data_IF_886133955348
#
_entry.id   IF_886133955348
#
_cell.length_a   1.000
_cell.length_b   1.000
_cell.length_c   1.000
_cell.angle_alpha   90.00
_cell.angle_beta   90.00
_cell.angle_gamma   90.00
#
_symmetry.space_group_name_H-M   'P 1'
#
loop_
_entity.id
_entity.type
_entity.pdbx_description
1 polymer ?
#
# COMPACT_ATOMS: atom_id res chain seq x y z
N UNK A 1 1.00 18.46 11.70
CA UNK A 1 0.07 17.65 11.99
C UNK A 1 0.72 15.77 12.73
N UNK A 2 0.14 15.07 13.17
CA UNK A 2 0.43 13.83 13.58
C UNK A 2 0.03 12.28 12.87
N UNK A 3 1.40 12.08 12.17
CA UNK A 3 0.70 10.98 11.32
C UNK A 3 1.04 9.63 11.94
N UNK A 4 0.20 8.72 11.84
CA UNK A 4 0.88 7.35 12.02
C UNK A 4 1.14 6.17 10.40
N UNK A 5 1.78 5.63 10.31
CA UNK A 5 1.86 4.59 9.47
C UNK A 5 1.80 3.35 9.75
N UNK A 6 0.41 2.25 9.12
CA UNK A 6 0.48 0.99 9.95
C UNK A 6 0.97 -0.09 9.10
N UNK A 7 1.77 -0.72 9.11
CA UNK A 7 2.29 -1.57 7.99
C UNK A 7 3.78 -0.68 7.87
N UNK A 8 4.02 0.15 8.40
CA UNK A 8 5.79 0.98 7.78
C UNK A 8 6.77 0.21 7.60
N UNK A 9 6.77 -1.27 8.39
CA UNK A 9 8.05 -1.92 7.44
C UNK A 9 7.75 -2.47 6.16
N UNK A 10 6.63 -2.83 5.54
CA UNK A 10 6.32 -3.31 4.77
C UNK A 10 6.73 -2.53 3.44
N UNK A 11 6.81 -2.50 1.97
CA UNK A 11 7.25 -2.22 0.94
C UNK A 11 6.05 -0.77 0.57
N UNK A 12 5.26 -0.54 0.64
CA UNK A 12 4.15 0.29 0.62
C UNK A 12 4.54 0.93 1.33
N UNK A 13 4.79 0.87 3.05
CA UNK A 13 5.28 1.94 3.94
C UNK A 13 6.16 2.41 3.80
N UNK A 14 7.21 1.74 3.15
CA UNK A 14 8.67 2.06 3.27
C UNK A 14 8.39 3.46 1.46
N UNK A 15 7.95 3.22 0.61
CA UNK A 15 7.09 4.29 -0.45
C UNK A 15 6.34 5.64 0.40
N UNK A 16 5.50 4.98 1.03
CA UNK A 16 4.81 6.40 1.83
C UNK A 16 5.40 7.01 2.61
N UNK A 17 6.62 6.38 3.61
CA UNK A 17 7.67 7.61 3.90
C UNK A 17 8.46 8.42 3.26
N UNK A 18 8.96 7.92 2.14
CA UNK A 18 9.97 8.34 1.61
C UNK A 18 9.35 9.10 0.17
N UNK A 19 7.83 9.16 0.14
CA UNK A 19 6.79 10.36 -0.51
C UNK A 19 6.55 11.53 0.32
N UNK A 20 6.12 10.91 1.72
CA UNK A 20 6.11 12.16 2.63
C UNK A 20 7.24 12.87 3.11
N UNK A 21 8.21 12.58 3.27
CA UNK A 21 10.06 12.95 3.12
C UNK A 21 10.12 14.08 1.82
N UNK A 22 9.83 13.30 0.64
CA UNK A 22 10.26 14.04 -0.56
C UNK A 22 9.31 15.25 -0.71
N UNK A 23 7.81 15.01 0.02
CA UNK A 23 7.32 16.08 -0.57
C UNK A 23 6.96 17.30 0.58
N UNK A 24 8.22 17.31 1.66
CA UNK A 24 8.70 18.16 3.06
C UNK A 24 6.67 18.08 3.30
N UNK A 25 5.85 16.76 3.68
CA UNK A 25 4.83 17.16 4.57
C UNK A 25 4.62 17.66 5.66
N UNK A 26 3.61 18.70 5.85
CA UNK A 26 3.89 19.36 7.62
C UNK A 26 3.69 18.42 8.51
N UNK A 27 4.75 17.47 9.07
CA UNK A 27 4.66 16.93 9.76
C UNK A 27 5.14 17.17 10.99
N UNK A 28 4.54 17.31 12.12
CA UNK A 28 4.65 17.28 13.33
C UNK A 28 5.10 16.26 14.61
N UNK A 29 4.60 15.59 14.24
CA UNK A 29 4.98 13.84 14.73
C UNK A 29 4.36 13.04 13.75
N UNK A 30 5.68 11.65 13.85
CA UNK A 30 5.28 10.54 13.06
C UNK A 30 5.61 9.49 13.83
N UNK A 31 4.53 8.31 13.79
CA UNK A 31 4.73 7.04 14.78
C UNK A 31 4.71 6.30 13.94
N UNK A 32 5.42 4.81 13.80
CA UNK A 32 5.54 3.78 12.44
C UNK A 32 4.85 2.74 13.74
N UNK A 33 3.88 2.03 12.95
CA UNK A 33 3.18 0.71 13.39
C UNK A 33 3.27 -0.67 12.77
N UNK A 34 3.91 -1.72 13.27
CA UNK A 34 3.59 -2.96 12.71
C UNK A 34 3.62 -4.71 13.13
N UNK A 35 3.43 -5.41 12.97
CA UNK A 35 2.93 -6.73 13.77
C UNK A 35 4.05 -6.78 15.15
N UNK A 36 3.95 -7.65 15.46
CA UNK A 36 5.12 -7.93 16.72
C UNK A 36 6.22 -8.30 16.86
N UNK A 37 6.35 -9.32 15.42
CA UNK A 37 7.78 -9.67 14.59
C UNK A 37 9.09 -8.02 14.49
N UNK A 38 7.91 -7.41 13.76
CA UNK A 38 8.49 -6.37 13.56
C UNK A 38 8.93 -4.89 14.52
N UNK A 39 7.86 -5.08 15.32
CA UNK A 39 7.89 -4.02 16.93
C UNK A 39 9.38 -4.10 17.34
N UNK A 40 9.91 -3.08 17.95
CA UNK A 40 11.05 -2.60 18.47
C UNK A 40 12.19 -2.59 17.38
N UNK A 41 11.79 -2.36 16.44
CA UNK A 41 12.85 -1.48 15.12
C UNK A 41 12.89 -0.53 15.06
N UNK A 42 13.80 0.06 14.68
CA UNK A 42 14.54 1.53 15.25
C UNK A 42 14.07 1.51 13.23
N UNK A 43 13.77 2.84 12.64
CA UNK A 43 13.33 2.90 11.38
C UNK A 43 13.85 4.83 11.42
N UNK A 44 14.78 5.21 10.30
CA UNK A 44 15.25 6.20 10.32
C UNK A 44 14.27 7.00 9.01
N UNK A 45 14.06 8.90 10.09
CA UNK A 45 13.01 9.39 9.20
C UNK A 45 13.31 10.93 8.90
N UNK A 46 13.64 11.40 8.07
CA UNK A 46 14.28 12.79 8.30
C UNK A 46 15.22 13.09 8.96
N UNK A 47 16.30 12.40 9.37
CA UNK A 47 17.30 11.77 10.59
C UNK A 47 16.93 11.85 11.63
N UNK A 48 15.79 11.21 12.14
CA UNK A 48 15.45 10.75 13.18
C UNK A 48 15.32 9.14 13.59
N UNK A 49 15.49 8.70 14.29
CA UNK A 49 15.41 7.16 14.57
C UNK A 49 13.89 6.96 15.78
N UNK A 50 13.09 6.52 14.57
CA UNK A 50 12.00 6.41 14.89
C UNK A 50 11.29 4.73 15.34
N UNK A 51 11.15 4.42 16.46
CA UNK A 51 10.88 2.97 17.22
C UNK A 51 9.59 2.94 16.35
N UNK A 52 9.14 1.42 16.16
CA UNK A 52 8.52 0.82 15.38
C UNK A 52 7.44 0.10 16.72
N UNK A 53 6.41 0.57 16.12
CA UNK A 53 5.38 0.30 17.88
C UNK A 53 4.64 -0.98 16.83
N UNK A 54 3.84 -2.28 18.44
CA UNK A 54 2.87 -3.26 18.01
C UNK A 54 1.92 -2.81 17.84
N UNK A 55 0.84 -2.70 16.32
CA UNK A 55 -0.24 -1.86 16.04
C UNK A 55 -1.24 -2.56 17.07
N UNK A 56 -1.08 -4.17 17.44
CA UNK A 56 -1.78 -4.61 18.37
C UNK A 56 -1.85 -4.54 20.05
N UNK A 57 -1.02 -3.51 20.46
CA UNK A 57 -0.99 -2.81 21.90
C UNK A 57 -0.64 -1.44 22.24
N UNK A 58 -0.59 -1.15 20.72
CA UNK A 58 -0.54 0.64 21.23
C UNK A 58 -1.84 1.31 21.47
N UNK A 59 -1.47 2.55 21.76
CA UNK A 59 -2.48 3.65 22.09
C UNK A 59 -2.75 4.32 20.58
N UNK A 60 -3.77 4.92 20.52
CA UNK A 60 -3.85 5.41 18.58
C UNK A 60 -4.40 6.85 18.91
N UNK A 61 -4.23 7.38 20.39
CA UNK A 61 -4.33 8.78 20.59
C UNK A 61 -3.29 9.53 20.01
N UNK A 62 -3.65 10.95 20.04
CA UNK A 62 -3.25 12.37 19.14
C UNK A 62 -2.37 12.15 17.65
N UNK A 63 -3.21 11.10 17.07
CA UNK A 63 -3.10 11.07 15.63
C UNK A 63 -4.19 11.51 15.25
N UNK A 64 -3.59 12.93 14.25
CA UNK A 64 -4.42 13.38 13.46
C UNK A 64 -4.57 12.34 11.56
N UNK A 65 -3.84 11.66 11.16
CA UNK A 65 -4.07 10.80 10.01
C UNK A 65 -3.48 9.66 9.78
N UNK A 66 -4.28 8.48 9.74
CA UNK A 66 -3.21 7.33 10.00
C UNK A 66 -3.53 6.67 8.22
N UNK A 67 -1.86 6.38 7.72
CA UNK A 67 -2.26 5.40 6.88
C UNK A 67 -1.74 4.03 6.55
N UNK A 68 -2.85 2.89 6.00
CA UNK A 68 -2.68 1.58 6.71
C UNK A 68 -2.44 1.44 5.71
N UNK A 69 -1.70 0.02 5.19
CA UNK A 69 -0.58 -0.71 4.41
C UNK A 69 -0.21 -1.72 5.45
N UNK A 70 -1.19 -2.78 5.82
CA UNK A 70 -0.86 -4.00 6.50
C UNK A 70 -1.55 -5.29 6.25
N UNK A 71 -2.77 -5.10 4.82
CA UNK A 71 -3.43 -6.00 4.51
C UNK A 71 -4.84 -5.53 5.13
N UNK A 72 -5.96 -6.14 4.27
CA UNK A 72 -7.50 -6.33 4.55
C UNK A 72 -8.08 -6.67 5.93
N UNK A 73 -7.49 -7.64 6.18
CA UNK A 73 -7.84 -7.99 7.59
C UNK A 73 -7.47 -7.53 8.90
N UNK A 74 -6.42 -6.87 8.58
CA UNK A 74 -5.86 -6.11 9.96
C UNK A 74 -6.42 -4.46 9.56
N UNK A 75 -6.64 -4.10 8.58
CA UNK A 75 -7.56 -2.95 8.60
C UNK A 75 -9.05 -3.65 9.17
N UNK A 76 -9.54 -4.38 8.88
CA UNK A 76 -11.28 -4.26 9.42
C UNK A 76 -11.03 -4.32 10.86
N UNK A 77 -9.89 -5.23 11.75
CA UNK A 77 -9.47 -4.99 13.21
C UNK A 77 -9.60 -3.98 13.61
N UNK A 78 -8.10 -2.99 12.81
CA UNK A 78 -8.24 -2.09 13.96
C UNK A 78 -8.62 -0.39 13.43
N UNK A 79 -8.22 -0.32 11.78
CA UNK A 79 -9.85 0.88 11.84
C UNK A 79 -10.66 1.16 12.60
N UNK A 80 -11.38 0.62 12.76
CA UNK A 80 -12.85 1.36 13.73
C UNK A 80 -12.02 1.84 14.83
N UNK A 81 -11.63 1.36 15.30
CA UNK A 81 -10.09 1.53 16.81
C UNK A 81 -9.59 2.93 16.36
N UNK A 82 -9.21 2.86 15.61
CA UNK A 82 -8.28 4.26 15.29
C UNK A 82 -9.24 5.22 15.14
N UNK A 83 -9.64 5.04 14.28
CA UNK A 83 -11.25 5.68 13.76
C UNK A 83 -11.59 6.74 15.01
N UNK A 84 -12.06 5.53 16.13
CA UNK A 84 -12.54 6.05 17.64
C UNK A 84 -11.92 6.61 18.26
N UNK A 85 -10.74 6.93 18.27
CA UNK A 85 -9.48 7.21 18.63
C UNK A 85 -9.25 9.28 18.50
N UNK A 86 -10.17 9.05 17.23
CA UNK A 86 -10.46 10.49 16.80
C UNK A 86 -9.29 11.19 15.13
N UNK A 87 -8.64 9.59 14.52
CA UNK A 87 -7.74 9.97 13.81
C UNK A 87 -8.37 9.78 12.41
N UNK A 88 -8.33 10.31 11.45
CA UNK A 88 -8.93 10.11 9.77
C UNK A 88 -7.93 8.83 9.32
N UNK A 89 -8.45 7.81 8.60
CA UNK A 89 -7.20 6.81 8.30
C UNK A 89 -7.57 6.84 7.11
N UNK A 90 -6.46 6.78 6.13
CA UNK A 90 -6.43 6.20 4.56
C UNK A 90 -5.92 4.63 4.15
N UNK A 91 -6.98 4.16 3.65
CA UNK A 91 -6.99 2.64 3.65
C UNK A 91 -6.46 2.49 2.04
N UNK A 92 -5.28 1.64 2.02
CA UNK A 92 -5.07 1.47 0.80
C UNK A 92 -5.26 -0.31 0.90
N UNK A 93 -6.03 -1.58 1.68
CA UNK A 93 -6.54 -2.47 1.54
C UNK A 93 -7.46 -2.21 0.94
N UNK A 94 -8.06 -3.73 0.27
CA UNK A 94 -9.28 -3.61 -0.45
C UNK A 94 -10.60 -3.96 1.34
N UNK A 95 -10.44 -3.91 1.96
CA UNK A 95 -11.01 -3.91 3.32
C UNK A 95 -12.53 -3.27 3.28
N UNK A 96 -12.11 -1.96 2.66
CA UNK A 96 -13.49 -0.68 3.30
C UNK A 96 -14.06 -0.39 1.81
N UNK A 97 -13.48 -1.05 0.20
CA UNK A 97 -13.99 -0.58 -1.14
C UNK A 97 -15.06 -0.90 -1.17
N UNK A 98 -15.96 -1.56 -0.43
CA UNK A 98 -17.58 -1.62 -0.74
C UNK A 98 -18.30 -1.23 0.15
N UNK A 99 -17.61 -0.95 1.18
CA UNK A 99 -18.26 0.02 2.30
C UNK A 99 -19.10 1.05 1.99
N UNK A 100 -20.63 1.53 2.13
CA UNK A 100 -21.46 2.11 1.65
C UNK A 100 -21.20 3.67 2.45
N UNK A 101 -20.56 3.36 3.87
CA UNK A 101 -20.53 4.37 4.83
C UNK A 101 -18.75 4.84 4.13
N UNK A 102 -18.02 4.39 3.74
CA UNK A 102 -16.37 4.63 3.30
C UNK A 102 -16.34 5.21 2.01
N UNK A 103 -15.89 6.19 1.54
CA UNK A 103 -15.59 6.64 0.25
C UNK A 103 -14.46 6.23 -0.13
N UNK A 104 -14.59 5.72 -1.46
CA UNK A 104 -13.47 5.32 -2.24
C UNK A 104 -13.41 6.40 -2.47
N UNK A 105 -11.70 7.01 -2.73
CA UNK A 105 -11.21 8.33 -3.03
C UNK A 105 -10.29 8.13 -4.41
N UNK A 106 -10.01 8.53 -5.38
CA UNK A 106 -9.01 9.17 -6.33
C UNK A 106 -9.44 10.65 -5.89
N UNK A 107 -8.33 11.27 -5.54
CA UNK A 107 -7.94 12.62 -5.93
C UNK A 107 -8.18 13.47 -6.61
N UNK A 108 -7.80 13.17 -8.58
CA UNK A 108 -7.98 13.66 -9.50
C UNK A 108 -9.60 13.35 -10.26
N UNK A 109 -10.23 12.55 -9.44
CA UNK A 109 -11.40 12.18 -10.13
C UNK A 109 -12.31 12.97 -9.34
N UNK A 110 -12.45 12.55 -8.08
CA UNK A 110 -13.58 12.70 -6.93
C UNK A 110 -13.11 12.98 -5.49
N UNK A 111 -12.17 14.23 -5.33
CA UNK A 111 -11.69 14.49 -4.10
C UNK A 111 -12.96 15.28 -3.70
N UNK A 112 -13.41 15.21 -3.84
CA UNK A 112 -14.96 15.93 -2.74
C UNK A 112 -15.84 15.48 -1.99
N UNK A 113 -15.81 13.66 -2.82
CA UNK A 113 -15.88 12.85 -1.49
C UNK A 113 -15.10 12.71 -0.44
N UNK A 114 -14.10 13.05 0.11
CA UNK A 114 -13.76 13.31 1.38
C UNK A 114 -14.31 14.57 2.70
N UNK A 115 -15.66 15.25 2.18
CA UNK A 115 -16.32 16.00 2.22
C UNK A 115 -17.49 15.01 3.35
N UNK A 116 -17.64 14.12 3.29
CA UNK A 116 -18.43 12.85 3.43
C UNK A 116 -17.73 11.74 3.90
N UNK A 117 -17.34 11.49 5.44
CA UNK A 117 -16.06 10.22 5.99
C UNK A 117 -17.45 10.06 6.94
N UNK A 118 -17.95 9.06 7.10
CA UNK A 118 -18.78 8.95 8.27
C UNK A 118 -18.41 8.24 9.37
N UNK A 119 -17.20 7.07 8.78
CA UNK A 119 -16.59 6.34 9.53
C UNK A 119 -15.38 6.82 9.99
N UNK A 120 -14.59 8.24 9.71
CA UNK A 120 -13.36 8.71 9.69
C UNK A 120 -12.32 7.52 8.71
N UNK A 121 -12.90 6.92 7.79
CA UNK A 121 -12.06 6.34 6.52
C UNK A 121 -12.16 6.22 5.38
N UNK A 122 -11.30 5.98 4.82
CA UNK A 122 -11.37 6.95 3.53
C UNK A 122 -10.24 5.64 2.59
N UNK A 123 -11.32 5.23 1.69
CA UNK A 123 -10.74 3.95 1.21
C UNK A 123 -10.14 4.13 -0.20
N UNK A 124 -8.78 3.77 -0.83
CA UNK A 124 -8.28 3.90 -1.80
C UNK A 124 -8.48 2.94 -2.63
N UNK A 125 -8.66 3.25 -3.99
CA UNK A 125 -8.81 2.06 -4.94
C UNK A 125 -7.37 1.28 -5.22
N UNK A 126 -7.37 -0.15 -6.17
CA UNK A 126 -6.54 -0.77 -6.58
C UNK A 126 -5.42 0.26 -7.19
N UNK A 127 -4.05 0.03 -7.00
CA UNK A 127 -3.06 0.47 -7.18
C UNK A 127 -3.26 0.27 -8.83
N UNK A 128 -3.81 -0.15 -9.34
CA UNK A 128 -3.52 -0.53 -11.04
C UNK A 128 -4.88 0.69 -11.54
N UNK A 129 -5.79 0.73 -10.80
CA UNK A 129 -6.67 1.97 -11.10
C UNK A 129 -6.16 3.41 -10.88
N UNK A 130 -5.87 3.04 -9.63
CA UNK A 130 -5.07 4.89 -9.16
C UNK A 130 -4.41 5.60 -10.65
N UNK A 131 -3.37 4.03 -11.03
CA UNK A 131 -2.51 4.96 -12.16
C UNK A 131 -3.07 5.12 -13.23
N UNK A 132 -4.07 4.80 -13.86
CA UNK A 132 -5.29 4.99 -14.67
C UNK A 132 -6.09 6.11 -14.33
N UNK A 133 -6.41 6.57 -13.49
CA UNK A 133 -7.31 7.72 -13.52
C UNK A 133 -7.13 9.12 -13.61
N UNK A 134 -5.92 9.05 -13.56
CA UNK A 134 -5.39 10.73 -13.88
C UNK A 134 -4.80 11.22 -15.38
N UNK A 135 -5.40 10.02 -15.97
CA UNK A 135 -5.08 10.06 -17.09
C UNK A 135 -6.80 9.99 -18.05
N UNK A 136 -7.58 8.62 -17.46
CA UNK A 136 -9.18 8.57 -17.76
C UNK A 136 -10.01 9.59 -17.71
N UNK A 137 -9.65 10.18 -16.52
CA UNK A 137 -10.54 11.57 -16.26
C UNK A 137 -10.44 12.54 -16.81
N UNK A 138 -9.60 13.34 -17.51
CA UNK A 138 -9.50 14.55 -18.35
C UNK A 138 -9.72 13.92 -20.01
N UNK A 139 -9.29 12.77 -20.17
CA UNK A 139 -10.39 12.08 -21.40
C UNK A 139 -11.63 12.08 -21.24
N UNK A 140 -12.09 11.79 -20.46
CA UNK A 140 -13.40 11.01 -19.85
C UNK A 140 -14.39 12.68 -20.43
N UNK A 141 -14.04 13.89 -19.42
CA UNK A 141 -14.18 15.15 -19.46
C UNK A 141 -14.51 15.71 -21.06
N UNK A 142 -13.59 15.60 -21.71
CA UNK A 142 -13.06 16.39 -22.62
C UNK A 142 -13.75 15.56 -23.83
N UNK A 143 -13.65 14.07 -24.46
CA UNK A 143 -14.39 13.11 -24.95
C UNK A 143 -15.18 12.65 -24.84
N UNK A 144 -15.45 12.19 -23.55
CA UNK A 144 -16.51 10.68 -23.23
C UNK A 144 -16.30 9.81 -23.41
N UNK A 145 -15.72 9.23 -22.27
CA UNK A 145 -15.40 7.77 -22.07
C UNK A 145 -16.99 7.48 -22.09
N UNK A 146 -16.91 5.91 -23.19
CA UNK A 146 -18.17 5.13 -23.57
C UNK A 146 -17.74 3.55 -23.02
N UNK A 147 -16.62 3.08 -23.01
CA UNK A 147 -16.27 2.08 -23.23
C UNK A 147 -14.68 1.51 -22.88
N UNK A 148 -14.16 0.94 -21.95
CA UNK A 148 -12.76 0.64 -21.45
C UNK A 148 -12.60 -0.62 -21.96
N UNK A 149 -11.84 -1.46 -22.42
CA UNK A 149 -11.03 -2.57 -22.46
C UNK A 149 -9.42 -2.11 -21.99
N UNK A 150 -9.26 -3.07 -20.71
CA UNK A 150 -7.75 -2.89 -20.36
C UNK A 150 -7.64 -4.17 -20.01
N UNK A 151 -6.15 -4.59 -20.03
CA UNK A 151 -5.02 -5.63 -19.94
C UNK A 151 -4.51 -5.29 -19.07
N UNK A 152 -3.91 -5.48 -18.17
CA UNK A 152 -2.67 -5.07 -16.97
C UNK A 152 -1.72 -5.90 -16.76
N UNK A 153 -0.33 -5.58 -16.69
CA UNK A 153 0.51 -6.57 -16.41
C UNK A 153 0.77 -5.81 -15.15
N UNK A 154 1.36 -6.61 -13.50
CA UNK A 154 2.07 -6.21 -12.57
C UNK A 154 2.71 -6.93 -12.19
N UNK A 155 3.50 -5.90 -11.61
CA UNK A 155 4.95 -6.52 -11.15
C UNK A 155 4.47 -7.82 -10.15
N UNK A 156 5.51 -8.70 -9.47
CA UNK A 156 4.82 -9.56 -8.27
C UNK A 156 5.37 -9.19 -7.02
N UNK A 157 5.75 -7.65 -7.21
CA UNK A 157 6.00 -6.95 -5.85
C UNK A 157 4.57 -6.53 -5.61
N UNK A 158 3.61 -6.10 -6.34
CA UNK A 158 2.08 -5.98 -5.48
C UNK A 158 1.38 -7.10 -4.92
N UNK A 159 1.34 -8.36 -4.87
CA UNK A 159 1.59 -9.43 -3.60
C UNK A 159 1.98 -9.22 -2.34
N UNK A 160 2.78 -8.02 -2.39
CA UNK A 160 3.90 -7.96 -0.97
C UNK A 160 5.19 -8.54 -0.83
N UNK A 161 6.10 -8.74 0.04
CA UNK A 161 7.22 -9.35 -0.07
C UNK A 161 7.27 -10.88 -0.02
N UNK A 162 6.03 -11.50 0.13
CA UNK A 162 5.86 -13.34 0.06
C UNK A 162 5.58 -13.02 -1.41
N UNK A 163 5.02 -12.90 -2.48
CA UNK A 163 4.89 -12.91 -3.93
C UNK A 163 6.58 -12.85 -4.49
N UNK A 164 7.51 -11.84 -3.79
CA UNK A 164 8.71 -11.43 -4.61
C UNK A 164 9.41 -12.74 -3.84
N UNK A 165 8.97 -13.25 -2.57
CA UNK A 165 9.94 -14.62 -2.32
C UNK A 165 9.62 -15.80 -2.98
N UNK A 166 8.46 -15.74 -3.37
CA UNK A 166 7.84 -17.13 -4.11
C UNK A 166 8.20 -16.89 -5.57
N UNK A 167 8.37 -15.49 -6.41
CA UNK A 167 9.07 -15.71 -7.43
C UNK A 167 10.88 -15.96 -7.45
N UNK A 168 11.22 -15.35 -6.57
CA UNK A 168 12.66 -16.02 -6.50
C UNK A 168 12.83 -17.60 -6.18
N UNK A 169 12.02 -17.74 -5.20
CA UNK A 169 12.33 -19.66 -5.09
C UNK A 169 11.67 -20.07 -6.42
N UNK A 170 11.15 -20.14 -7.13
CA UNK A 170 10.74 -20.49 -8.26
C UNK A 170 11.52 -20.47 -9.57
N UNK A 171 12.31 -19.59 -9.79
CA UNK A 171 13.35 -18.84 -10.61
C UNK A 171 14.07 -19.95 -10.35
N UNK A 172 14.73 -19.76 -9.05
CA UNK A 172 16.13 -20.84 -8.74
C UNK A 172 16.02 -22.16 -9.17
N UNK A 173 14.14 -22.79 -8.45
CA UNK A 173 13.94 -24.33 -8.86
C UNK A 173 14.15 -24.62 -10.48
N UNK A 174 13.63 -23.48 -11.25
CA UNK A 174 13.33 -23.55 -12.27
C UNK A 174 14.98 -23.40 -13.32
N UNK A 175 15.64 -23.21 -12.96
CA UNK A 175 17.46 -22.90 -13.05
C UNK A 175 17.63 -24.01 -12.69
N UNK A 176 17.31 -24.90 -11.34
CA UNK A 176 18.03 -26.01 -11.30
C UNK A 176 17.60 -27.07 -11.98
N UNK A 177 16.30 -27.37 -12.42
CA UNK A 177 15.68 -28.31 -13.31
C UNK A 177 16.29 -27.74 -14.62
N UNK A 178 16.44 -26.40 -14.95
CA UNK A 178 16.96 -26.19 -16.92
C UNK A 178 19.16 -26.68 -16.86
N UNK A 179 19.51 -26.62 -15.75
CA UNK A 179 20.87 -27.15 -15.78
C UNK A 179 20.66 -28.33 -15.80
N UNK A 180 19.56 -29.26 -15.21
CA UNK A 180 19.86 -30.91 -15.43
C UNK A 180 19.73 -31.23 -16.69
N UNK A 181 18.58 -30.52 -17.24
CA UNK A 181 18.27 -30.70 -18.63
C UNK A 181 18.82 -30.28 -20.17
N UNK A 182 20.18 -29.94 -19.50
CA UNK A 182 21.47 -29.40 -20.36
C UNK A 182 22.60 -30.41 -20.63
N UNK A 183 22.27 -30.99 -21.81
CA UNK A 183 22.99 -31.92 -22.62
C UNK A 183 24.29 -30.95 -22.65
N UNK A 184 25.58 -31.64 -22.15
CA UNK A 184 27.07 -31.03 -22.49
C UNK A 184 27.00 -29.68 -21.56
N UNK A 185 26.61 -29.33 -20.30
CA UNK A 185 26.89 -28.24 -19.92
C UNK A 185 26.60 -27.12 -20.56
N UNK A 186 25.95 -26.97 -21.30
CA UNK A 186 25.61 -25.50 -22.68
C UNK A 186 24.42 -24.98 -21.69
N UNK A 187 23.85 -24.00 -20.83
CA UNK A 187 22.72 -23.55 -20.53
C UNK A 187 21.54 -23.06 -21.80
N UNK A 188 20.79 -23.73 -22.07
CA UNK A 188 19.38 -23.26 -22.59
C UNK A 188 19.13 -22.13 -23.01
N UNK A 189 19.63 -21.33 -23.66
CA UNK A 189 19.14 -19.73 -23.83
C UNK A 189 17.35 -19.56 -23.59
N UNK A 190 17.21 -18.83 -22.48
CA UNK A 190 15.55 -18.58 -22.07
C UNK A 190 14.69 -17.66 -23.02
N UNK A 191 16.11 -16.95 -24.14
CA UNK A 191 15.48 -16.13 -24.72
C UNK A 191 14.28 -16.72 -25.79
N UNK A 192 14.12 -17.45 -25.99
CA UNK A 192 13.39 -18.52 -27.02
C UNK A 192 12.16 -19.17 -26.38
N UNK A 193 11.58 -18.27 -25.28
CA UNK A 193 10.23 -19.17 -25.12
C UNK A 193 8.83 -17.64 -24.96
#
# INVERSE_FOLDING_TARGET
MNIGIVGATGQVGTVMREILAQRNFPIESIRFFASPRSAGKEIEFQGQSILVEDAASTNWENLDIVLFSAGGQLSKELAPTVASAGAVIIDNSSAWRMDPDVPLVVPEVNAHAIKSIPKNIIANPNCTTMVAMPVLKPLHLEAGLRDLIVSTYQATSGAGLAGVQELNEQIREAGDIAIDLTHDGQALSLIHI
#
